data_IF_602902791934
#
_entry.id   IF_602902791934
#
_cell.length_a   1.000
_cell.length_b   1.000
_cell.length_c   1.000
_cell.angle_alpha   90.00
_cell.angle_beta   90.00
_cell.angle_gamma   90.00
#
_symmetry.space_group_name_H-M   'P 1'
#
loop_
_entity.id
_entity.type
_entity.pdbx_description
1 polymer ?
#
# COMPACT_ATOMS: atom_id res chain seq x y z
N UNK A 1 -18.49 -8.85 22.58
CA UNK A 1 -17.49 -9.54 23.18
C UNK A 1 -16.59 -10.21 22.15
N UNK A 2 -17.53 -10.67 21.25
CA UNK A 2 -16.91 -10.98 19.79
C UNK A 2 -14.82 -10.29 19.37
N UNK A 3 -15.36 -9.16 18.80
CA UNK A 3 -14.50 -8.37 18.61
C UNK A 3 -13.61 -8.12 19.56
N UNK A 4 -13.51 -8.12 20.97
CA UNK A 4 -12.35 -8.15 21.73
C UNK A 4 -11.64 -9.40 22.14
N UNK A 5 -12.52 -10.50 21.59
CA UNK A 5 -11.79 -11.94 21.30
C UNK A 5 -10.71 -12.14 20.28
N UNK A 6 -11.80 -11.64 19.26
CA UNK A 6 -10.64 -11.62 17.90
C UNK A 6 -9.34 -10.75 18.03
N UNK A 7 -9.97 -9.43 18.50
CA UNK A 7 -8.31 -8.47 18.79
C UNK A 7 -7.44 -9.02 19.73
N UNK A 8 -7.92 -9.82 20.62
CA UNK A 8 -6.98 -10.37 21.76
C UNK A 8 -6.05 -11.36 21.05
N UNK A 9 -6.92 -12.28 20.03
CA UNK A 9 -6.30 -13.55 19.32
C UNK A 9 -5.27 -13.01 18.61
N UNK A 10 -5.66 -12.26 17.60
CA UNK A 10 -5.39 -11.66 16.68
C UNK A 10 -3.81 -10.75 16.70
N UNK A 11 -3.49 -10.20 17.80
CA UNK A 11 -2.74 -9.17 18.56
C UNK A 11 -1.23 -10.01 19.19
N UNK A 12 -2.07 -11.32 20.06
CA UNK A 12 -1.41 -12.62 20.67
C UNK A 12 -0.36 -12.92 19.41
N UNK A 13 -1.04 -13.95 18.11
CA UNK A 13 -0.83 -14.35 17.19
C UNK A 13 0.33 -13.87 16.13
N UNK A 14 -0.38 -12.71 15.90
CA UNK A 14 0.78 -11.50 15.41
C UNK A 14 2.36 -11.24 15.85
N UNK A 15 2.10 -11.11 17.08
CA UNK A 15 2.94 -10.65 18.49
C UNK A 15 4.43 -12.19 18.40
N UNK A 16 3.54 -13.10 18.33
CA UNK A 16 4.57 -14.38 18.26
C UNK A 16 5.26 -14.85 17.16
N UNK A 17 4.70 -14.17 15.91
CA UNK A 17 4.94 -14.57 14.34
C UNK A 17 5.74 -13.23 13.88
N UNK A 18 5.75 -12.16 14.45
CA UNK A 18 6.81 -10.86 14.49
C UNK A 18 8.02 -11.44 15.44
N UNK A 19 8.05 -11.87 16.34
CA UNK A 19 9.25 -11.98 17.21
C UNK A 19 9.96 -12.87 16.22
N UNK A 20 9.37 -13.98 15.90
CA UNK A 20 10.08 -15.65 15.12
C UNK A 20 10.19 -14.78 14.34
N UNK A 21 9.95 -14.00 13.55
CA UNK A 21 10.65 -13.92 12.15
C UNK A 21 11.35 -12.35 12.41
N UNK A 22 11.88 -11.77 13.16
CA UNK A 22 12.69 -10.82 14.03
C UNK A 22 14.10 -11.85 13.85
N UNK A 23 13.69 -12.75 14.75
CA UNK A 23 14.65 -13.98 14.97
C UNK A 23 15.51 -14.48 13.81
N UNK A 24 14.73 -14.68 13.14
CA UNK A 24 15.68 -15.65 11.76
C UNK A 24 16.07 -14.06 10.88
N UNK A 25 15.79 -12.78 11.38
CA UNK A 25 16.15 -11.10 10.78
C UNK A 25 15.25 -11.51 9.67
N UNK A 26 14.09 -11.28 9.61
CA UNK A 26 12.86 -11.16 8.53
C UNK A 26 12.45 -9.66 9.55
N UNK A 27 11.86 -8.83 8.69
CA UNK A 27 11.11 -8.19 9.38
C UNK A 27 9.63 -8.32 10.09
N UNK A 28 9.54 -7.47 11.32
CA UNK A 28 8.29 -8.02 11.91
C UNK A 28 6.89 -8.61 10.88
N UNK A 29 7.12 -7.48 10.66
CA UNK A 29 5.73 -7.11 8.97
C UNK A 29 5.49 -8.68 8.40
N UNK A 30 6.48 -9.34 8.07
CA UNK A 30 6.73 -10.83 7.67
C UNK A 30 6.06 -11.68 8.47
N UNK A 31 6.71 -11.62 9.34
CA UNK A 31 5.80 -11.93 10.77
C UNK A 31 4.62 -12.21 11.08
N UNK A 32 3.80 -10.93 10.89
CA UNK A 32 2.55 -10.52 10.85
C UNK A 32 1.85 -10.65 9.39
N UNK A 33 1.93 -11.19 8.52
CA UNK A 33 1.56 -11.59 7.34
C UNK A 33 1.25 -12.99 7.22
N UNK A 34 2.66 -13.91 7.88
CA UNK A 34 2.81 -15.25 7.87
C UNK A 34 1.90 -15.44 9.25
N UNK A 35 1.47 -14.76 10.05
CA UNK A 35 0.43 -15.14 11.31
C UNK A 35 -1.26 -15.20 10.57
N UNK A 36 -1.82 -14.25 9.45
CA UNK A 36 -2.84 -14.16 8.88
C UNK A 36 -2.87 -15.29 8.24
N UNK A 37 -1.92 -15.41 7.08
CA UNK A 37 -2.11 -16.84 6.18
C UNK A 37 -2.17 -18.21 7.54
N UNK A 38 -1.52 -18.77 8.44
CA UNK A 38 -1.51 -19.46 9.12
C UNK A 38 -3.41 -19.66 9.66
N UNK A 39 -3.79 -18.52 10.47
CA UNK A 39 -4.80 -18.22 10.57
C UNK A 39 -5.90 -18.65 9.81
N UNK A 40 -5.82 -18.00 8.52
CA UNK A 40 -6.70 -18.40 7.42
C UNK A 40 -6.94 -19.62 7.14
N UNK A 41 -5.40 -20.49 7.14
CA UNK A 41 -5.54 -22.28 6.97
C UNK A 41 -6.05 -22.71 7.78
N UNK A 42 -5.96 -22.15 9.03
CA UNK A 42 -6.77 -22.87 10.49
C UNK A 42 -8.10 -22.83 10.31
N UNK A 43 -8.21 -21.75 10.07
CA UNK A 43 -9.62 -21.29 9.92
C UNK A 43 -10.76 -22.07 9.22
N UNK A 44 -10.09 -21.92 7.77
CA UNK A 44 -10.53 -23.10 6.77
C UNK A 44 -10.43 -24.40 7.05
N UNK A 45 -9.89 -25.17 8.03
CA UNK A 45 -10.01 -26.49 8.00
C UNK A 45 -10.65 -27.13 9.26
N UNK A 46 -10.61 -26.18 10.40
CA UNK A 46 -11.59 -26.14 11.68
C UNK A 46 -12.95 -24.86 12.04
N UNK A 47 -13.42 -24.73 10.71
CA UNK A 47 -14.28 -24.14 10.95
C UNK A 47 -15.76 -24.74 12.13
N UNK A 48 -15.73 -25.44 12.50
CA UNK A 48 -17.35 -25.68 13.93
C UNK A 48 -16.14 -25.58 15.24
N UNK A 49 -14.94 -25.76 15.50
CA UNK A 49 -14.32 -25.30 16.74
C UNK A 49 -13.70 -23.85 16.73
N UNK A 50 -13.77 -23.19 15.49
CA UNK A 50 -13.47 -21.87 15.59
C UNK A 50 -14.49 -20.91 14.58
N UNK A 51 -15.90 -21.31 14.91
CA UNK A 51 -16.64 -20.38 14.12
C UNK A 51 -17.22 -18.92 14.52
N UNK A 52 -16.81 -18.83 16.04
CA UNK A 52 -16.42 -17.46 16.36
C UNK A 52 -15.94 -17.03 16.43
N UNK A 53 -14.81 -17.24 16.09
CA UNK A 53 -13.42 -16.48 15.47
C UNK A 53 -13.92 -15.75 13.53
N UNK A 54 -14.18 -17.26 13.40
CA UNK A 54 -14.28 -16.73 11.78
C UNK A 54 -15.63 -15.45 11.06
N UNK A 55 -16.42 -16.08 12.23
CA UNK A 55 -17.32 -14.91 12.00
C UNK A 55 -17.30 -13.58 12.48
N UNK A 56 -16.51 -13.33 13.26
CA UNK A 56 -16.01 -11.94 14.15
C UNK A 56 -14.54 -11.84 12.85
N UNK A 57 -14.11 -12.18 11.86
CA UNK A 57 -13.28 -11.67 11.32
C UNK A 57 -13.92 -11.51 9.89
N UNK A 58 -15.40 -12.07 9.41
CA UNK A 58 -16.12 -11.39 8.50
C UNK A 58 -17.09 -9.94 9.20
N UNK A 59 -17.13 -9.68 10.51
CA UNK A 59 -17.88 -8.42 11.06
C UNK A 59 -17.77 -6.95 10.27
N UNK A 60 -18.26 -6.49 9.96
CA UNK A 60 -18.22 -4.60 9.69
C UNK A 60 -17.39 -4.10 10.67
N UNK A 61 -17.57 -4.74 12.09
CA UNK A 61 -16.45 -4.20 13.00
C UNK A 61 -14.85 -4.40 12.79
N UNK A 62 -14.69 -5.21 12.49
CA UNK A 62 -13.53 -6.03 11.80
C UNK A 62 -12.84 -5.09 10.61
N UNK A 63 -13.77 -5.13 9.72
CA UNK A 63 -13.15 -4.37 8.41
C UNK A 63 -13.03 -2.77 8.53
N UNK A 64 -13.79 -2.29 9.49
CA UNK A 64 -13.81 -0.83 9.91
C UNK A 64 -12.58 -1.16 11.11
N UNK A 65 -12.13 -1.62 11.69
CA UNK A 65 -10.46 -2.11 12.12
C UNK A 65 -9.45 -2.41 11.56
N UNK A 66 -9.30 -2.58 10.58
CA UNK A 66 -8.59 -2.83 9.31
C UNK A 66 -8.61 -1.45 8.80
N UNK A 67 -9.34 -0.93 7.93
CA UNK A 67 -9.74 0.26 7.60
C UNK A 67 -8.74 1.69 8.53
N UNK A 68 -8.99 1.51 9.67
CA UNK A 68 -8.74 2.04 10.59
C UNK A 68 -6.80 2.16 10.75
N UNK A 69 -6.44 0.74 10.75
CA UNK A 69 -5.21 0.41 10.33
C UNK A 69 -4.34 1.06 9.37
N UNK A 70 -4.87 0.83 8.08
CA UNK A 70 -4.39 1.53 7.18
C UNK A 70 -4.28 3.29 7.45
N UNK A 71 -5.75 3.81 7.60
CA UNK A 71 -5.58 5.22 7.94
C UNK A 71 -4.15 5.80 8.99
N UNK A 72 -4.19 4.78 10.07
CA UNK A 72 -3.41 4.92 11.20
C UNK A 72 -1.54 4.68 10.57
N UNK A 73 -1.87 4.24 10.07
CA UNK A 73 -0.36 3.52 9.17
C UNK A 73 0.08 4.51 8.08
N UNK A 74 -0.69 4.97 6.97
CA UNK A 74 -0.19 6.48 6.07
C UNK A 74 -0.62 7.57 6.90
N UNK A 75 -1.25 7.80 7.71
CA UNK A 75 -0.89 8.77 8.56
C UNK A 75 0.38 9.44 9.51
N UNK A 76 0.73 7.97 9.89
CA UNK A 76 2.61 7.99 10.07
C UNK A 76 3.57 8.22 9.81
N UNK A 77 3.04 7.08 8.24
CA UNK A 77 4.16 7.28 7.06
C UNK A 77 4.49 8.92 6.54
N UNK A 78 3.61 9.26 6.72
CA UNK A 78 2.94 10.91 6.33
C UNK A 78 3.96 11.74 7.24
N UNK A 79 3.75 11.63 8.46
CA UNK A 79 4.35 12.50 9.79
C UNK A 79 5.72 12.03 9.72
N UNK A 80 6.20 10.64 9.42
CA UNK A 80 8.06 10.46 8.91
C UNK A 80 8.15 10.90 8.09
N UNK A 81 7.51 11.59 7.37
CA UNK A 81 8.25 12.17 5.78
C UNK A 81 8.42 13.94 5.92
N UNK A 82 9.52 14.37 5.73
CA UNK A 82 9.54 15.91 5.47
C UNK A 82 9.84 16.17 4.20
N UNK A 83 8.60 16.89 3.88
CA UNK A 83 8.08 17.99 2.69
C UNK A 83 9.14 18.39 2.65
N UNK A 84 10.19 19.27 2.90
CA UNK A 84 11.12 20.14 2.38
C UNK A 84 12.84 19.46 1.37
N UNK A 85 12.42 17.98 1.60
CA UNK A 85 12.82 17.34 1.16
C UNK A 85 12.35 16.86 -0.08
N UNK A 86 11.00 16.96 -0.11
CA UNK A 86 10.19 16.67 -1.55
C UNK A 86 10.11 17.61 -2.21
N UNK A 87 10.10 19.18 -1.96
CA UNK A 87 10.56 20.23 -2.65
C UNK A 87 11.74 20.35 -3.69
N UNK A 88 12.55 19.37 -2.64
CA UNK A 88 14.22 18.96 -3.63
C UNK A 88 13.93 17.77 -4.68
N UNK A 89 12.73 17.03 -4.62
CA UNK A 89 12.48 16.01 -5.45
C UNK A 89 12.92 15.99 -6.64
N UNK A 90 14.24 15.30 -6.62
CA UNK A 90 14.71 15.09 -7.94
C UNK A 90 13.91 14.64 -8.79
N UNK A 91 14.39 15.46 -10.30
CA UNK A 91 13.65 14.44 -11.45
C UNK A 91 14.37 13.25 -11.52
N UNK A 92 15.23 12.52 -10.76
CA UNK A 92 15.47 10.94 -10.30
C UNK A 92 13.80 10.38 -10.22
N UNK A 93 13.38 10.95 -8.58
CA UNK A 93 12.35 10.38 -7.75
C UNK A 93 11.24 10.09 -8.98
N UNK A 94 10.71 10.75 -9.70
CA UNK A 94 9.93 11.22 -10.81
C UNK A 94 10.17 10.11 -12.08
N UNK A 95 11.02 10.19 -12.30
CA UNK A 95 11.39 9.53 -13.63
C UNK A 95 11.36 7.46 -13.14
N UNK A 96 11.72 7.58 -11.31
CA UNK A 96 11.85 5.91 -11.15
C UNK A 96 10.16 5.87 -10.91
N UNK A 97 9.64 6.48 -10.35
CA UNK A 97 8.62 6.09 -10.48
C UNK A 97 7.09 5.87 -11.54
N UNK A 98 7.37 6.93 -12.39
CA UNK A 98 6.92 6.63 -13.93
C UNK A 98 7.59 5.73 -14.72
N UNK A 99 8.51 5.21 -14.80
CA UNK A 99 9.36 3.75 -15.24
C UNK A 99 9.11 2.59 -14.25
N UNK A 100 8.64 2.79 -13.18
CA UNK A 100 8.06 1.73 -11.89
C UNK A 100 6.82 1.69 -12.09
N UNK A 101 5.48 2.50 -12.84
CA UNK A 101 4.64 2.59 -13.53
C UNK A 101 4.23 1.78 -14.60
N UNK A 102 4.89 2.68 -15.68
CA UNK A 102 4.69 2.26 -16.62
C UNK A 102 5.26 1.04 -17.44
N UNK A 103 5.85 0.72 -16.92
CA UNK A 103 6.96 -0.69 -17.14
C UNK A 103 6.14 -1.78 -16.74
N UNK A 104 5.76 -2.17 -15.32
CA UNK A 104 4.70 -2.86 -14.47
C UNK A 104 3.39 -2.98 -15.31
N UNK A 105 2.65 -2.03 -15.66
CA UNK A 105 1.38 -1.85 -16.64
C UNK A 105 1.53 -2.31 -17.75
N UNK A 106 2.57 -1.88 -18.89
CA UNK A 106 2.66 -2.51 -19.83
C UNK A 106 3.07 -4.16 -20.12
N UNK A 107 3.81 -4.39 -18.93
CA UNK A 107 4.33 -6.11 -18.91
C UNK A 107 2.68 -6.73 -18.40
N UNK A 108 2.21 -6.59 -17.47
CA UNK A 108 1.28 -7.20 -16.63
C UNK A 108 0.09 -6.96 -17.81
N UNK A 109 -0.25 -6.01 -18.52
CA UNK A 109 -1.27 -6.20 -19.03
C UNK A 109 -0.82 -7.09 -20.11
N UNK A 110 0.42 -6.56 -20.83
CA UNK A 110 0.52 -7.81 -22.16
C UNK A 110 0.24 -9.01 -21.89
N UNK A 111 0.88 -9.62 -20.18
CA UNK A 111 0.58 -11.04 -20.13
C UNK A 111 -0.78 -11.04 -19.33
N UNK A 112 -2.05 -10.34 -19.09
CA UNK A 112 -3.20 -10.72 -19.43
C UNK A 112 -3.38 -10.65 -20.60
N UNK A 113 -3.30 -9.93 -21.96
CA UNK A 113 -4.18 -10.09 -23.24
C UNK A 113 -3.14 -11.18 -24.04
N UNK A 114 -2.30 -12.36 -22.97
CA UNK A 114 -1.47 -12.93 -23.67
C UNK A 114 -2.40 -14.75 -23.27
N UNK A 115 -2.91 -14.21 -22.06
CA UNK A 115 -3.24 -15.34 -21.44
C UNK A 115 -4.52 -15.62 -20.95
N UNK A 116 -5.44 -14.65 -20.77
CA UNK A 116 -6.80 -14.63 -21.09
C UNK A 116 -7.71 -14.50 -22.06
N UNK A 117 -8.49 -15.24 -22.33
CA UNK A 117 -9.19 -15.69 -23.28
C UNK A 117 -9.73 -14.38 -23.74
N UNK A 118 -10.07 -14.73 -24.82
CA UNK A 118 -10.86 -13.73 -26.11
C UNK A 118 -12.27 -13.35 -25.24
N UNK A 119 -12.73 -12.36 -24.77
CA UNK A 119 -14.10 -11.80 -24.33
C UNK A 119 -13.83 -10.33 -24.34
N UNK A 120 -15.08 -9.36 -24.14
CA UNK A 120 -15.48 -7.97 -23.74
C UNK A 120 -14.74 -8.03 -22.42
N UNK A 121 -14.08 -8.25 -21.95
CA UNK A 121 -13.54 -8.62 -20.39
C UNK A 121 -12.15 -8.14 -20.36
N UNK A 122 -11.26 -9.21 -21.61
CA UNK A 122 -9.99 -9.39 -21.28
C UNK A 122 -9.06 -7.88 -21.56
N UNK A 123 -9.90 -6.94 -22.27
CA UNK A 123 -8.75 -5.76 -21.92
C UNK A 123 -9.06 -5.17 -20.68
N UNK A 124 -10.20 -5.12 -19.60
CA UNK A 124 -10.03 -4.39 -18.66
C UNK A 124 -9.67 -5.60 -17.36
N UNK A 125 -9.58 -6.65 -17.52
CA UNK A 125 -8.74 -7.86 -16.41
C UNK A 125 -7.11 -7.71 -16.94
N UNK A 126 -6.65 -7.16 -18.34
CA UNK A 126 -5.36 -7.21 -18.47
C UNK A 126 -4.97 -6.26 -17.86
N UNK A 127 -6.17 -4.93 -17.96
CA UNK A 127 -5.33 -4.06 -17.49
C UNK A 127 -5.61 -3.70 -15.73
N UNK A 128 -6.38 -4.51 -15.12
CA UNK A 128 -6.31 -4.57 -13.64
C UNK A 128 -5.00 -5.93 -13.46
N UNK A 129 -4.38 -6.61 -14.10
CA UNK A 129 -3.09 -6.89 -13.76
C UNK A 129 -1.97 -6.26 -14.12
N UNK A 130 -2.25 -4.88 -15.37
CA UNK A 130 -0.96 -4.02 -14.98
C UNK A 130 -1.17 -3.42 -13.62
N UNK A 131 -2.26 -2.93 -13.69
CA UNK A 131 -2.26 -2.32 -11.95
C UNK A 131 -2.04 -2.45 -11.15
N UNK A 132 -2.53 -3.81 -11.00
CA UNK A 132 -1.66 -4.37 -9.82
C UNK A 132 -0.21 -4.92 -10.13
N UNK A 133 0.44 -4.97 -10.67
CA UNK A 133 1.80 -4.94 -10.65
C UNK A 133 2.31 -3.47 -11.18
N UNK A 134 2.00 -2.50 -11.05
CA UNK A 134 2.58 -1.49 -10.92
C UNK A 134 2.01 -0.54 -9.98
N UNK A 135 1.68 -1.23 -8.47
CA UNK A 135 1.37 -0.68 -7.35
C UNK A 135 2.31 -0.94 -6.13
N UNK A 136 2.86 -0.24 -5.61
CA UNK A 136 4.21 -0.25 -4.55
C UNK A 136 3.44 -0.02 -2.79
N UNK A 137 4.05 -0.66 -2.26
CA UNK A 137 3.38 -0.12 -0.76
C UNK A 137 4.78 0.66 0.00
N UNK A 138 4.31 2.06 -0.01
CA UNK A 138 5.00 2.86 0.54
C UNK A 138 5.18 2.87 2.29
N UNK A 139 4.54 2.32 3.01
CA UNK A 139 4.93 1.27 4.31
C UNK A 139 5.64 0.39 4.26
N UNK A 140 5.13 -0.34 3.34
CA UNK A 140 6.49 -1.66 3.55
C UNK A 140 7.67 -1.27 3.14
N UNK A 141 8.19 -0.57 1.77
CA UNK A 141 8.93 0.19 1.38
C UNK A 141 10.08 1.08 2.80
N UNK A 142 9.16 1.88 3.14
CA UNK A 142 9.63 2.92 4.41
C UNK A 142 10.13 1.67 5.44
N UNK A 143 9.14 0.72 6.11
CA UNK A 143 9.68 -0.18 7.22
C UNK A 143 11.47 -1.49 6.49
N UNK A 144 11.33 -1.61 5.70
CA UNK A 144 12.53 -2.35 5.51
C UNK A 144 13.60 -1.32 5.01
N UNK A 145 13.50 -0.01 4.69
CA UNK A 145 14.41 0.53 4.50
C UNK A 145 14.96 1.36 6.21
N UNK A 146 13.69 1.37 7.06
CA UNK A 146 14.10 1.87 8.58
C UNK A 146 14.90 0.29 8.94
N UNK A 147 14.44 -0.48 9.19
CA UNK A 147 15.38 -1.87 9.33
C UNK A 147 16.36 -2.08 8.83
N UNK A 148 16.77 -1.50 7.85
CA UNK A 148 18.19 -1.40 7.24
C UNK A 148 19.15 -0.33 7.74
N UNK A 149 18.68 0.74 8.25
CA UNK A 149 19.25 2.02 8.32
C UNK A 149 19.42 2.73 7.81
N UNK A 150 18.42 2.34 6.65
CA UNK A 150 19.04 2.97 5.02
C UNK A 150 17.87 4.25 4.99
N UNK A 151 17.37 4.17 5.74
CA UNK A 151 15.67 5.49 5.52
C UNK A 151 16.70 6.91 5.07
N UNK A 152 17.53 7.24 5.10
CA UNK A 152 17.90 8.81 5.03
C UNK A 152 19.29 8.83 3.83
N UNK A 153 19.28 7.27 3.41
CA UNK A 153 20.54 7.12 2.55
C UNK A 153 19.89 7.76 0.48
N UNK A 154 20.41 7.83 -0.26
CA UNK A 154 20.13 8.32 -1.21
C UNK A 154 19.55 7.42 -1.57
N UNK A 155 19.39 6.05 -1.48
CA UNK A 155 18.54 4.99 -2.27
C UNK A 155 17.29 5.16 -1.50
N UNK A 156 17.37 5.32 0.20
CA UNK A 156 15.77 4.60 0.58
C UNK A 156 15.51 6.45 0.22
N UNK A 157 15.65 7.41 0.64
CA UNK A 157 15.09 8.90 -0.30
C UNK A 157 14.27 8.61 -1.22
N UNK A 158 14.92 8.10 -2.19
CA UNK A 158 15.02 7.80 -4.06
C UNK A 158 13.37 7.27 -3.92
N UNK A 159 13.74 5.96 -3.06
CA UNK A 159 12.75 4.64 -3.09
C UNK A 159 11.28 5.50 -2.73
N UNK A 160 11.31 5.77 -1.78
CA UNK A 160 10.33 6.58 -0.78
C UNK A 160 9.74 7.71 -1.60
N UNK A 161 10.06 8.83 -2.25
CA UNK A 161 9.86 9.71 -3.20
C UNK A 161 9.10 9.25 -4.51
N UNK A 162 9.46 8.16 -5.11
CA UNK A 162 9.07 7.60 -6.15
C UNK A 162 7.89 6.83 -5.66
N UNK A 163 7.57 5.65 -4.82
CA UNK A 163 7.19 5.53 -3.92
C UNK A 163 5.86 6.14 -3.78
N UNK A 164 5.97 7.64 -2.95
CA UNK A 164 4.81 8.53 -2.94
C UNK A 164 4.00 8.90 -4.27
N UNK A 165 5.37 8.88 -5.44
CA UNK A 165 4.60 9.61 -6.50
C UNK A 165 4.08 8.03 -7.43
N UNK A 166 4.28 7.23 -6.65
CA UNK A 166 4.09 5.46 -7.55
C UNK A 166 2.32 5.58 -6.65
N UNK A 167 1.86 5.90 -5.88
CA UNK A 167 0.83 5.91 -4.75
C UNK A 167 -0.36 6.97 -5.13
N UNK A 168 0.46 8.04 -5.25
CA UNK A 168 -0.90 9.13 -6.42
C UNK A 168 -1.30 8.74 -8.02
N UNK A 169 -0.23 7.36 -8.52
CA UNK A 169 -0.15 7.57 -9.94
C UNK A 169 -1.01 6.30 -9.88
N UNK A 170 -1.11 5.22 -9.16
CA UNK A 170 -1.90 4.17 -9.02
C UNK A 170 -3.44 4.76 -8.85
N UNK A 171 -3.54 5.37 -7.67
CA UNK A 171 -4.94 5.73 -7.26
C UNK A 171 -5.72 6.40 -8.73
N UNK A 172 -4.89 7.04 -9.40
CA UNK A 172 -5.37 7.58 -10.69
C UNK A 172 -5.87 6.96 -11.63
N UNK A 173 -4.63 5.43 -11.40
CA UNK A 173 -4.55 4.46 -12.66
C UNK A 173 -6.44 3.47 -12.05
N UNK A 174 -6.14 3.12 -10.57
CA UNK A 174 -7.17 2.69 -9.90
C UNK A 174 -9.01 3.28 -10.33
N UNK A 175 -8.68 4.55 -10.37
CA UNK A 175 -9.95 5.62 -10.69
C UNK A 175 -10.07 5.29 -12.09
N UNK A 176 -9.12 5.39 -13.00
CA UNK A 176 -9.43 4.64 -14.34
C UNK A 176 -10.00 3.66 -14.57
N UNK A 177 -9.52 2.22 -13.73
CA UNK A 177 -9.94 0.99 -14.03
C UNK A 177 -11.77 0.59 -13.12
N UNK A 178 -11.91 1.70 -12.06
CA UNK A 178 -13.48 1.88 -11.89
C UNK A 178 -14.17 2.62 -12.71
N UNK A 179 -13.69 3.72 -13.56
CA UNK A 179 -14.25 3.73 -14.44
C UNK A 179 -14.72 3.58 -15.96
N UNK A 180 -13.69 2.92 -15.60
CA UNK A 180 -14.33 1.80 -17.04
C UNK A 180 -14.96 0.83 -16.40
N UNK A 181 -14.93 0.17 -15.39
CA UNK A 181 -16.06 -0.91 -14.78
C UNK A 181 -17.22 -0.62 -14.69
N UNK A 182 -17.28 0.62 -14.21
CA UNK A 182 -18.90 1.08 -13.92
C UNK A 182 -19.46 1.59 -15.04
N UNK A 183 -18.97 1.62 -16.03
CA UNK A 183 -19.48 2.22 -17.71
C UNK A 183 -20.54 1.04 -18.24
N UNK A 184 -20.94 -0.09 -17.68
CA UNK A 184 -21.48 -1.03 -18.27
C UNK A 184 -20.41 -1.49 -19.92
N UNK A 185 -19.10 -1.73 -19.34
CA UNK A 185 -17.99 -2.43 -20.63
C UNK A 185 -18.50 -1.78 -22.02
N UNK A 186 -19.67 -1.09 -22.15
CA UNK A 186 -20.12 -0.48 -23.50
C UNK A 186 -19.56 0.86 -23.82
N UNK A 187 -18.59 0.51 -24.65
CA UNK A 187 -18.24 2.24 -25.19
C UNK A 187 -17.60 3.08 -24.64
N UNK A 188 -16.37 3.42 -25.19
CA UNK A 188 -15.23 4.58 -24.98
C UNK A 188 -15.19 5.00 -23.47
N UNK A 189 -14.29 4.57 -23.32
CA UNK A 189 -13.34 5.74 -22.10
C UNK A 189 -13.55 7.30 -22.66
N UNK A 190 -14.82 7.79 -22.66
CA UNK A 190 -14.94 9.03 -22.95
C UNK A 190 -14.09 10.39 -22.29
N UNK A 191 -13.34 10.68 -23.00
CA UNK A 191 -12.36 11.82 -22.62
C UNK A 191 -12.90 12.71 -21.56
N UNK A 192 -13.90 13.36 -21.56
CA UNK A 192 -14.97 13.53 -20.75
C UNK A 192 -15.03 12.76 -18.89
N UNK A 193 -14.56 12.00 -18.51
CA UNK A 193 -14.62 11.18 -18.06
C UNK A 193 -12.95 10.98 -17.17
N UNK A 194 -12.15 11.11 -17.94
CA UNK A 194 -10.61 11.21 -17.48
C UNK A 194 -10.02 12.55 -17.15
N UNK A 195 -10.95 13.80 -17.87
CA UNK A 195 -10.66 14.66 -17.90
C UNK A 195 -11.70 15.28 -16.50
N UNK A 196 -12.48 14.96 -15.76
CA UNK A 196 -13.52 15.44 -14.60
C UNK A 196 -12.15 14.70 -13.28
N UNK A 197 -11.89 12.99 -13.68
CA UNK A 197 -11.34 12.99 -12.74
C UNK A 197 -10.13 13.47 -12.70
N UNK A 198 -8.86 14.11 -13.94
CA UNK A 198 -7.79 14.64 -13.78
C UNK A 198 -8.14 15.82 -12.74
N UNK A 199 -9.62 16.97 -13.15
CA UNK A 199 -9.93 17.49 -12.11
C UNK A 199 -9.88 17.63 -11.17
N UNK A 200 -10.36 16.23 -10.97
CA UNK A 200 -11.06 16.07 -9.21
C UNK A 200 -9.59 16.35 -8.21
N UNK A 201 -8.90 15.30 -8.72
CA UNK A 201 -7.25 15.25 -8.67
C UNK A 201 -6.80 16.58 -8.36
N UNK A 202 -6.49 17.56 -8.99
CA UNK A 202 -6.46 18.59 -9.09
C UNK A 202 -6.56 19.70 -8.39
N UNK A 203 -8.00 19.79 -7.98
CA UNK A 203 -8.93 20.33 -7.17
C UNK A 203 -8.32 19.73 -5.24
N UNK A 204 -8.56 18.44 -5.21
CA UNK A 204 -8.10 17.67 -4.45
C UNK A 204 -6.98 18.45 -3.38
N UNK A 205 -5.27 18.19 -4.25
CA UNK A 205 -4.17 18.88 -4.52
C UNK A 205 -4.48 20.42 -4.27
N UNK A 206 -5.05 21.81 -5.05
CA UNK A 206 -5.28 22.64 -4.85
C UNK A 206 -5.63 23.25 -3.83
N UNK A 207 -6.57 22.72 -3.20
CA UNK A 207 -7.33 22.57 -1.62
C UNK A 207 -6.32 22.10 -0.39
N UNK A 208 -5.84 21.12 -0.40
CA UNK A 208 -5.01 20.41 0.86
C UNK A 208 -3.63 20.91 0.78
N UNK A 209 -2.89 21.06 -0.05
CA UNK A 209 -1.51 21.38 -0.26
C UNK A 209 -1.52 23.17 0.58
N UNK A 210 -2.26 24.01 0.04
CA UNK A 210 -2.24 25.45 0.40
C UNK A 210 -3.02 25.27 2.60
N UNK A 211 -3.82 24.37 2.65
CA UNK A 211 -4.12 23.97 3.82
C UNK A 211 -3.18 23.67 4.66
N UNK A 212 -2.24 22.76 4.35
CA UNK A 212 -1.37 22.17 4.57
C UNK A 212 0.07 23.47 5.19
N UNK A 213 -0.08 23.70 4.03
CA UNK A 213 1.58 24.96 4.03
C UNK A 213 0.60 26.04 5.07
N UNK A 214 -0.50 26.51 5.05
CA UNK A 214 -0.78 27.88 5.27
C UNK A 214 -1.56 27.54 6.80
N UNK A 215 -2.08 26.51 6.99
CA UNK A 215 -3.27 26.18 8.39
C UNK A 215 -2.19 25.00 9.28
N UNK A 216 -1.64 24.29 8.82
CA UNK A 216 -0.71 23.36 9.95
C UNK A 216 0.31 24.30 10.82
N UNK A 217 1.18 24.96 9.99
CA UNK A 217 2.11 25.44 11.00
C UNK A 217 1.38 26.69 11.68
N UNK A 218 0.14 27.49 11.48
CA UNK A 218 -0.55 28.45 12.29
C UNK A 218 -1.21 27.88 13.56
N UNK A 219 -1.91 26.84 13.37
CA UNK A 219 -2.75 26.24 14.50
C UNK A 219 -1.85 25.59 15.50
N UNK A 220 -0.73 25.16 15.52
CA UNK A 220 0.47 25.33 16.14
C UNK A 220 0.66 26.47 17.63
N UNK A 221 0.19 27.50 16.97
CA UNK A 221 0.63 28.74 16.99
C UNK A 221 -0.56 29.05 18.17
N UNK A 222 -1.75 28.77 17.69
CA UNK A 222 -3.09 28.61 18.23
C UNK A 222 -3.37 27.83 19.68
N UNK A 223 -2.85 26.50 19.21
CA UNK A 223 -3.03 25.23 20.58
C UNK A 223 -2.05 25.87 21.84
N UNK A 224 -1.07 26.65 21.46
CA UNK A 224 0.18 26.51 23.13
C UNK A 224 -1.27 27.24 23.46
N UNK A 225 -2.01 27.95 23.60
CA UNK A 225 -2.88 28.66 24.57
C UNK A 225 -4.25 28.04 24.89
N UNK A 226 -4.31 26.77 24.48
CA UNK A 226 -5.23 25.21 24.97
C UNK A 226 -4.64 24.53 26.20
N UNK A 227 -4.95 24.36 27.30
CA UNK A 227 -4.81 23.55 28.27
C UNK A 227 -5.24 22.52 28.29
N UNK A 228 -5.57 21.77 27.34
CA UNK A 228 -6.18 20.45 27.70
C UNK A 228 -4.50 19.37 27.27
N UNK A 229 -4.53 18.31 27.88
CA UNK A 229 -3.53 17.32 27.58
C UNK A 229 -3.63 16.70 26.48
N UNK A 230 -3.01 16.34 25.35
CA UNK A 230 -2.82 15.56 23.85
C UNK A 230 -3.82 17.02 22.81
N UNK A 231 -3.93 18.05 22.96
CA UNK A 231 -4.60 18.63 21.98
C UNK A 231 -3.79 18.50 20.81
N UNK A 232 -2.46 18.34 20.47
CA UNK A 232 -1.67 18.30 19.61
C UNK A 232 -2.06 17.34 18.90
N UNK A 233 -1.99 15.61 19.34
CA UNK A 233 -2.81 14.94 18.80
C UNK A 233 -4.23 14.55 18.30
N UNK A 234 -4.88 15.28 18.76
CA UNK A 234 -6.27 15.47 18.71
C UNK A 234 -6.42 16.10 17.55
N UNK A 235 -5.77 17.83 17.24
CA UNK A 235 -5.76 18.14 16.47
C UNK A 235 -5.43 17.65 14.84
N UNK A 236 -4.45 16.93 14.97
CA UNK A 236 -3.59 16.16 13.62
C UNK A 236 -4.89 14.98 12.87
N UNK A 237 -5.37 13.83 14.27
CA UNK A 237 -6.45 13.05 14.03
C UNK A 237 -7.20 14.50 13.25
N UNK A 238 -8.39 15.55 13.92
CA UNK A 238 -9.77 16.06 13.29
C UNK A 238 -8.56 16.23 11.96
N UNK A 239 -7.40 17.04 11.46
CA UNK A 239 -7.08 17.57 10.41
C UNK A 239 -6.87 16.14 9.10
N UNK A 240 -6.32 15.01 9.51
CA UNK A 240 -6.36 13.92 8.69
C UNK A 240 -7.46 13.14 8.62
N UNK A 241 -8.47 13.20 9.39
CA UNK A 241 -9.57 12.98 9.37
C UNK A 241 -10.79 13.81 7.96
N UNK A 242 -10.57 14.77 8.42
CA UNK A 242 -10.94 15.78 7.40
C UNK A 242 -10.82 15.70 6.17
N UNK A 243 -8.79 15.64 5.89
CA UNK A 243 -8.32 15.29 4.79
C UNK A 243 -8.97 13.89 4.11
N UNK A 244 -8.57 12.84 4.82
CA UNK A 244 -9.45 11.64 4.59
C UNK A 244 -10.82 11.74 3.87
N UNK A 245 -12.02 12.15 4.29
CA UNK A 245 -13.29 12.40 4.26
C UNK A 245 -13.06 13.57 2.98
N UNK A 246 -12.51 14.31 2.49
CA UNK A 246 -12.06 14.78 1.47
C UNK A 246 -11.83 14.19 0.35
N UNK A 247 -10.39 13.84 0.34
CA UNK A 247 -10.29 13.09 -0.54
C UNK A 247 -11.35 11.95 -0.60
N UNK A 248 -12.60 11.59 -0.35
CA UNK A 248 -13.33 10.48 -0.96
C UNK A 248 -14.35 11.27 -0.94
N UNK A 249 -14.99 12.17 -1.02
CA UNK A 249 -15.98 13.13 -1.57
C UNK A 249 -15.28 13.46 -2.92
N UNK A 250 -14.07 13.76 -3.04
CA UNK A 250 -13.29 14.10 -4.35
C UNK A 250 -13.01 12.12 -5.31
N UNK A 251 -14.24 11.52 -4.78
CA UNK A 251 -13.41 9.72 -5.42
C UNK A 251 -12.27 9.42 -5.56
N UNK A 252 -11.50 10.55 -4.47
CA UNK A 252 -9.98 9.45 -4.32
C UNK A 252 -10.10 8.78 -2.63
N UNK A 253 -9.25 7.59 -2.65
CA UNK A 253 -8.71 7.08 -1.40
C UNK A 253 -8.71 7.49 0.02
N UNK A 254 -9.32 7.57 0.97
CA UNK A 254 -9.06 8.48 2.20
C UNK A 254 -7.42 8.15 3.01
N UNK A 255 -6.71 6.83 2.11
CA UNK A 255 -5.20 6.74 2.82
C UNK A 255 -4.50 8.16 2.15
N UNK A 256 -4.70 8.62 1.38
CA UNK A 256 -4.40 9.71 0.61
C UNK A 256 -4.20 11.07 1.46
N UNK A 257 -5.75 11.32 2.04
CA UNK A 257 -5.95 12.11 2.93
C UNK A 257 -5.27 12.15 4.34
N UNK A 258 -5.36 11.46 4.85
CA UNK A 258 -4.89 10.45 5.64
C UNK A 258 -2.87 11.02 6.01
N UNK A 259 -2.05 10.70 4.27
CA UNK A 259 -1.09 10.43 4.42
C UNK A 259 -0.33 12.33 4.41
N UNK A 260 -1.28 13.05 3.31
CA UNK A 260 -0.98 14.58 3.23
C UNK A 260 -1.08 14.89 4.72
N UNK A 261 -1.80 14.65 5.47
CA UNK A 261 -2.27 15.10 6.67
C UNK A 261 -0.82 15.15 7.63
N UNK A 262 -0.41 14.12 7.48
CA UNK A 262 0.39 13.58 8.43
C UNK A 262 1.82 14.52 7.74
N UNK A 263 1.83 14.61 6.32
CA UNK A 263 3.15 15.06 5.54
C UNK A 263 3.30 16.42 5.88
N UNK A 264 1.93 17.39 6.10
CA UNK A 264 2.44 18.68 6.91
C UNK A 264 2.25 18.84 8.08
N UNK A 265 2.35 17.62 9.23
CA UNK A 265 2.78 17.58 10.36
C UNK A 265 3.92 17.00 10.54
N UNK A 266 5.17 18.18 10.15
CA UNK A 266 6.23 18.00 10.40
C UNK A 266 7.15 18.78 11.61
N UNK A 267 8.47 18.78 11.77
CA UNK A 267 9.63 19.43 12.62
C UNK A 267 9.73 20.20 12.21
N UNK A 268 9.57 20.92 11.16
CA UNK A 268 9.86 22.35 10.84
C UNK A 268 8.41 23.21 10.82
N UNK A 269 7.17 22.20 11.16
CA UNK A 269 5.53 23.16 10.92
C UNK A 269 5.19 23.40 12.25
N UNK A 270 6.02 22.71 13.12
CA UNK A 270 5.38 22.45 14.48
C UNK A 270 6.78 22.42 15.81
N UNK A 271 6.75 22.70 16.86
CA UNK A 271 7.61 22.33 18.06
C UNK A 271 7.92 21.20 17.91
N UNK A 272 10.04 21.26 18.15
CA UNK A 272 10.61 19.83 17.88
C UNK A 272 9.73 18.92 19.19
N UNK A 273 10.00 19.23 20.42
CA UNK A 273 9.24 18.49 21.48
C UNK A 273 7.54 17.81 21.26
N UNK A 274 6.70 18.90 20.45
CA UNK A 274 5.21 18.65 19.96
C UNK A 274 5.22 17.06 19.35
N UNK A 275 6.78 17.70 17.93
CA UNK A 275 6.30 16.53 17.13
C UNK A 275 6.77 15.14 17.76
N UNK A 276 7.77 15.00 18.40
CA UNK A 276 8.53 13.91 18.84
C UNK A 276 7.19 13.27 19.39
N UNK A 277 6.75 13.87 20.33
CA UNK A 277 5.39 13.48 21.37
C UNK A 277 4.38 12.80 20.37
N UNK A 278 4.22 13.45 19.52
CA UNK A 278 3.02 13.41 18.62
C UNK A 278 3.34 12.29 17.97
N UNK A 279 4.52 11.80 17.52
CA UNK A 279 5.12 10.79 16.22
C UNK A 279 5.06 9.79 17.42
N UNK A 280 5.65 9.69 18.80
CA UNK A 280 5.40 8.10 19.48
C UNK A 280 4.71 7.85 19.59
N UNK A 281 3.30 8.70 19.86
CA UNK A 281 1.76 8.42 20.24
C UNK A 281 1.13 7.51 19.25
N UNK A 282 1.67 8.55 17.66
CA UNK A 282 1.02 7.61 16.82
C UNK A 282 1.66 6.20 16.39
N UNK A 283 2.97 6.31 16.71
CA UNK A 283 3.89 5.31 16.46
C UNK A 283 3.30 3.79 17.41
N UNK A 284 3.21 4.38 18.68
CA UNK A 284 2.50 3.50 19.71
C UNK A 284 0.99 2.68 19.11
N UNK A 285 0.41 3.36 18.96
CA UNK A 285 -1.14 3.13 18.41
C UNK A 285 -0.74 2.63 17.39
N UNK A 286 -0.20 3.08 16.09
CA UNK A 286 -0.11 2.08 15.01
C UNK A 286 0.75 1.00 15.39
N UNK A 287 2.33 0.81 14.95
CA UNK A 287 2.77 0.16 15.23
C UNK A 287 2.63 -1.14 16.40
N UNK A 288 2.05 -0.62 17.58
CA UNK A 288 1.35 -1.72 18.94
C UNK A 288 0.24 -2.05 19.02
N UNK A 289 -0.70 -1.63 17.74
CA UNK A 289 -1.99 -2.29 17.53
C UNK A 289 -2.75 -2.35 16.54
N UNK A 290 -3.02 -1.15 15.60
CA UNK A 290 -3.56 -1.40 14.56
C UNK A 290 -2.88 -1.62 13.42
N UNK A 291 -1.56 -1.76 13.06
CA UNK A 291 -0.72 -2.16 11.51
C UNK A 291 -0.65 -3.90 11.69
N UNK A 292 -0.61 -4.71 13.16
CA UNK A 292 -0.76 -5.61 13.06
C UNK A 292 -2.15 -6.32 12.92
N UNK A 293 -3.25 -6.00 13.04
CA UNK A 293 -4.23 -5.61 12.82
C UNK A 293 -4.87 -5.90 11.22
N UNK A 294 -4.10 -5.02 10.60
CA UNK A 294 -4.66 -4.68 9.35
C UNK A 294 -3.48 -5.99 8.24
N UNK A 295 -2.17 -6.07 8.84
CA UNK A 295 -1.07 -6.74 8.20
C UNK A 295 -1.80 -8.46 7.96
N UNK A 296 -2.37 -8.85 9.63
CA UNK A 296 -2.75 -9.69 9.54
C UNK A 296 -4.19 -10.20 8.56
N UNK A 297 -5.07 -9.28 8.46
CA UNK A 297 -6.43 -9.33 7.63
C UNK A 297 -5.93 -10.04 5.89
N UNK A 298 -4.55 -8.94 5.77
CA UNK A 298 -4.18 -9.06 4.20
C UNK A 298 -3.98 -10.91 4.05
N UNK A 299 -2.98 -10.99 5.65
CA UNK A 299 -2.95 -12.83 5.04
C UNK A 299 -4.12 -13.62 5.39
N UNK A 300 -4.88 -13.52 5.94
CA UNK A 300 -6.31 -13.98 6.27
C UNK A 300 -7.20 -14.32 4.82
N UNK A 301 -7.46 -13.12 4.26
CA UNK A 301 -7.80 -13.41 2.69
C UNK A 301 -6.92 -14.08 1.74
N UNK A 302 -6.11 -14.58 1.63
CA UNK A 302 -5.19 -15.23 0.95
C UNK A 302 -5.28 -17.30 0.73
N UNK A 303 -5.64 -17.07 -0.75
CA UNK A 303 -6.31 -18.51 -0.97
C UNK A 303 -5.42 -19.18 -1.79
N UNK A 304 -5.07 -20.10 -1.66
CA UNK A 304 -3.93 -21.27 -1.99
C UNK A 304 -4.12 -21.90 -3.32
N UNK A 305 -5.63 -21.97 -3.76
CA UNK A 305 -6.25 -22.58 -4.41
C UNK A 305 -5.83 -22.37 -6.08
N UNK A 306 -5.61 -20.91 -6.11
CA UNK A 306 -4.86 -20.79 -7.77
C UNK A 306 -3.79 -21.02 -7.74
N UNK A 307 -2.93 -21.52 -6.87
CA UNK A 307 -1.19 -22.15 -6.95
C UNK A 307 -1.61 -23.45 -7.73
N UNK A 308 -2.64 -24.23 -7.11
CA UNK A 308 -3.01 -26.31 -7.60
C UNK A 308 -3.83 -25.67 -8.71
N UNK A 309 -4.45 -24.49 -9.18
CA UNK A 309 -5.38 -24.60 -10.43
C UNK A 309 -4.51 -23.97 -11.24
N UNK A 310 -3.65 -22.34 -11.04
CA UNK A 310 -2.99 -21.86 -12.56
C UNK A 310 -1.35 -21.84 -12.45
N UNK A 311 -0.29 -23.03 -11.90
CA UNK A 311 1.01 -22.61 -11.42
C UNK A 311 1.68 -22.13 -11.73
N UNK A 312 1.50 -21.96 -13.24
CA UNK A 312 2.40 -21.67 -13.97
C UNK A 312 2.47 -19.96 -14.54
N UNK A 313 1.04 -20.34 -14.11
CA UNK A 313 0.48 -18.56 -14.35
C UNK A 313 1.04 -17.75 -12.92
N UNK A 314 0.77 -18.16 -11.87
CA UNK A 314 1.53 -17.73 -10.84
C UNK A 314 2.63 -17.04 -10.83
N UNK A 315 4.04 -18.52 -11.06
CA UNK A 315 4.49 -18.28 -11.27
C UNK A 315 5.68 -17.48 -12.33
N UNK A 316 5.05 -17.03 -13.87
CA UNK A 316 5.18 -16.05 -14.56
C UNK A 316 4.93 -14.37 -14.15
N UNK A 317 3.45 -14.53 -13.19
CA UNK A 317 3.18 -13.19 -12.80
C UNK A 317 4.36 -12.75 -11.77
N UNK A 318 4.78 -13.59 -10.59
CA UNK A 318 5.77 -13.33 -9.70
C UNK A 318 7.20 -12.91 -10.26
N UNK A 319 7.10 -13.18 -11.35
CA UNK A 319 8.69 -13.32 -11.99
C UNK A 319 8.35 -11.39 -12.66
N UNK A 320 7.51 -11.67 -13.35
CA UNK A 320 6.72 -10.14 -14.40
C UNK A 320 7.41 -8.98 -13.04
N UNK A 321 6.23 -9.33 -12.38
CA UNK A 321 6.30 -8.35 -11.28
C UNK A 321 7.38 -8.06 -10.45
N UNK A 322 8.34 -9.07 -10.42
CA UNK A 322 10.04 -8.55 -9.91
C UNK A 322 10.69 -7.77 -10.73
N UNK A 323 10.77 -8.34 -12.10
CA UNK A 323 11.80 -7.95 -13.85
C UNK A 323 11.06 -6.54 -14.27
N UNK A 324 9.54 -6.22 -13.55
CA UNK A 324 9.25 -5.48 -14.79
C UNK A 324 9.70 -3.88 -13.22
N UNK A 325 9.61 -3.94 -12.17
CA UNK A 325 9.71 -3.07 -11.12
C UNK A 325 11.21 -2.93 -11.49
N UNK A 326 12.29 -4.59 -11.16
CA UNK A 326 13.53 -4.07 -11.21
C UNK A 326 13.71 -3.23 -12.90
N UNK A 327 13.36 -3.49 -13.65
CA UNK A 327 13.44 -2.81 -15.25
C UNK A 327 12.99 -1.29 -15.15
N UNK A 328 12.07 -1.10 -14.60
CA UNK A 328 11.29 -0.25 -14.23
C UNK A 328 11.67 0.92 -13.58
N UNK A 329 11.82 0.53 -12.22
CA UNK A 329 12.32 1.89 -11.67
C UNK A 329 13.67 1.32 -11.68
N UNK A 330 14.64 0.46 -11.64
CA UNK A 330 16.02 0.33 -11.37
C UNK A 330 17.12 0.95 -12.27
N UNK A 331 16.74 0.86 -14.16
CA UNK A 331 17.01 1.55 -15.08
C UNK A 331 17.27 3.05 -15.31
N UNK A 332 15.98 3.67 -15.03
CA UNK A 332 16.07 5.19 -14.60
C UNK A 332 17.07 5.54 -13.11
N UNK A 333 17.28 4.85 -12.19
CA UNK A 333 17.79 5.47 -11.87
C UNK A 333 19.68 5.29 -11.50
N UNK A 334 19.65 4.03 -12.27
CA UNK A 334 21.00 3.93 -12.87
C UNK A 334 21.59 5.01 -14.03
N UNK A 335 20.36 4.94 -14.71
CA UNK A 335 20.75 6.42 -16.09
C UNK A 335 20.72 7.89 -15.17
N UNK A 336 19.92 8.05 -13.96
CA UNK A 336 20.38 8.93 -13.42
C UNK A 336 21.66 9.13 -12.35
N UNK A 337 22.39 8.16 -12.98
CA UNK A 337 23.68 8.71 -11.96
C UNK A 337 24.15 7.50 -10.78
N UNK A 338 23.35 6.97 -10.16
CA UNK A 338 23.17 5.92 -9.17
C UNK A 338 24.21 4.15 -9.67
N UNK A 339 24.78 4.30 -8.73
CA UNK A 339 25.59 2.86 -8.83
C UNK A 339 24.67 1.71 -9.33
N UNK A 340 25.45 0.38 -10.22
CA UNK A 340 24.01 -0.54 -10.19
C UNK A 340 23.98 -1.35 -9.04
N UNK A 341 24.45 -0.95 -8.09
CA UNK A 341 23.99 -1.86 -6.80
C UNK A 341 23.19 -1.04 -6.42
N UNK A 342 22.79 0.68 -5.88
CA UNK A 342 22.08 1.02 -5.74
C UNK A 342 20.53 1.10 -6.89
N UNK A 343 21.09 1.17 -7.76
CA UNK A 343 20.02 0.92 -9.06
C UNK A 343 19.11 -0.43 -8.78
N UNK A 344 19.80 -1.32 -8.26
CA UNK A 344 19.54 -3.01 -8.05
C UNK A 344 18.44 -2.34 -6.85
N UNK A 345 19.43 -1.95 -5.33
CA UNK A 345 18.27 -1.95 -4.10
C UNK A 345 16.88 -0.68 -4.59
N UNK A 346 17.12 0.23 -5.24
CA UNK A 346 16.16 0.99 -5.77
C UNK A 346 14.82 -0.17 -6.48
N UNK A 347 15.49 -0.65 -7.37
CA UNK A 347 14.28 -1.31 -8.19
C UNK A 347 13.56 -2.96 -7.40
N UNK A 348 14.19 -3.11 -6.57
CA UNK A 348 13.88 -4.10 -5.33
C UNK A 348 13.26 -3.68 -4.38
N UNK A 349 13.52 -2.30 -3.82
CA UNK A 349 12.98 -1.46 -2.87
C UNK A 349 11.45 -0.76 -3.57
N UNK A 350 11.40 -0.81 -4.87
CA UNK A 350 9.72 -0.73 -5.44
C UNK A 350 9.02 -1.68 -5.78
N UNK A 351 9.85 -3.35 -5.46
CA UNK A 351 9.09 -4.25 -5.66
C UNK A 351 8.22 -4.67 -4.19
N UNK A 352 8.00 -4.02 -3.24
CA UNK A 352 7.70 -4.36 -2.15
C UNK A 352 6.28 -3.98 -2.47
N UNK A 353 4.98 -4.92 -2.03
CA UNK A 353 3.29 -4.50 -1.81
C UNK A 353 2.93 -4.18 -1.15
N UNK A 354 1.08 -4.31 -0.93
CA UNK A 354 0.49 -4.05 0.45
C UNK A 354 -0.81 -3.79 0.71
N UNK A 355 -1.43 -3.11 1.43
CA UNK A 355 -2.76 -2.88 1.52
C UNK A 355 -3.60 -2.51 0.28
N UNK A 356 -2.73 -1.49 -0.45
CA UNK A 356 -3.21 -0.85 -1.85
C UNK A 356 -3.30 -1.62 -2.65
N UNK A 357 -2.87 -2.66 -3.09
CA UNK A 357 -2.96 -3.74 -3.94
C UNK A 357 -4.02 -4.94 -3.59
N UNK A 358 -4.45 -5.25 -2.05
CA UNK A 358 -5.58 -5.61 -2.17
C UNK A 358 -6.97 -5.04 -2.13
N UNK A 359 -7.19 -3.32 -1.73
CA UNK A 359 -7.79 -3.14 -2.01
C UNK A 359 -8.37 -2.74 -3.38
N UNK A 360 -7.20 -2.58 -4.14
CA UNK A 360 -7.90 -2.42 -5.49
C UNK A 360 -7.99 -4.32 -6.01
N UNK A 361 -7.85 -4.64 -5.83
CA UNK A 361 -8.06 -6.45 -5.81
C UNK A 361 -9.62 -6.48 -5.30
N UNK A 362 -9.88 -6.36 -4.26
CA UNK A 362 -11.42 -6.53 -3.11
C UNK A 362 -12.12 -5.57 -3.90
N UNK A 363 -12.15 -4.20 -4.61
CA UNK A 363 -12.67 -3.47 -5.19
C UNK A 363 -12.85 -4.14 -6.68
N UNK A 364 -12.15 -4.67 -7.67
CA UNK A 364 -12.45 -5.73 -8.49
C UNK A 364 -13.01 -6.51 -8.31
N UNK A 365 -13.17 -7.75 -6.96
CA UNK A 365 -14.02 -8.64 -6.76
C UNK A 365 -15.63 -7.93 -6.51
N UNK A 366 -15.63 -7.37 -5.91
CA UNK A 366 -17.01 -6.69 -5.77
C UNK A 366 -17.63 -6.20 -6.60
N UNK A 367 -16.77 -5.60 -8.08
CA UNK A 367 -17.47 -5.23 -9.26
C UNK A 367 -17.64 -6.38 -9.71
N UNK A 368 -17.39 -7.72 -9.67
CA UNK A 368 -17.81 -8.53 -10.46
C UNK A 368 -16.63 -9.57 -11.77
N UNK A 369 -15.58 -8.30 -11.61
CA UNK A 369 -14.20 -8.36 -12.86
C UNK A 369 -13.82 -9.71 -13.16
N UNK A 370 -13.87 -10.37 -11.77
CA UNK A 370 -13.60 -12.01 -11.94
C UNK A 370 -14.41 -12.79 -12.29
N UNK A 371 -15.62 -12.79 -12.75
CA UNK A 371 -17.20 -13.44 -13.06
C UNK A 371 -17.20 -13.40 -13.78
N UNK A 372 -16.37 -12.83 -14.94
CA UNK A 372 -17.15 -12.53 -16.16
C UNK A 372 -16.17 -13.06 -17.10
N UNK A 373 -15.96 -14.02 -18.56
CA UNK A 373 -17.17 -14.04 -19.04
C UNK A 373 -18.06 -15.34 -18.29
N UNK A 374 -19.08 -15.37 -18.84
CA UNK A 374 -19.85 -16.88 -18.21
C UNK A 374 -19.66 -17.73 -19.52
N UNK A 375 -19.26 -19.24 -19.38
CA UNK A 375 -18.30 -19.70 -17.93
C UNK A 375 -16.92 -18.86 -17.90
N UNK A 376 -17.19 -19.05 -16.57
CA UNK A 376 -15.73 -18.27 -15.81
C UNK A 376 -14.46 -19.08 -16.71
N UNK A 377 -13.48 -18.63 -17.41
CA UNK A 377 -11.98 -19.46 -17.80
C UNK A 377 -11.47 -19.67 -15.92
N UNK A 378 -10.66 -20.78 -15.63
CA UNK A 378 -10.35 -21.53 -14.65
C UNK A 378 -9.25 -19.85 -14.25
N UNK A 379 -8.45 -19.62 -15.25
CA UNK A 379 -7.26 -18.18 -15.12
C UNK A 379 -8.19 -16.79 -14.61
N UNK A 380 -9.53 -16.55 -15.01
CA UNK A 380 -10.24 -15.14 -14.69
C UNK A 380 -10.84 -15.70 -13.07
N UNK A 381 -11.01 -16.95 -12.73
CA UNK A 381 -11.37 -17.10 -11.30
C UNK A 381 -10.42 -16.69 -10.43
N UNK A 382 -9.27 -17.40 -10.78
CA UNK A 382 -7.99 -17.80 -10.34
C UNK A 382 -6.77 -16.02 -9.86
N UNK A 383 -7.52 -15.11 -10.75
CA UNK A 383 -7.01 -13.75 -10.94
C UNK A 383 -6.59 -12.88 -9.41
N UNK A 384 -7.78 -12.96 -8.87
CA UNK A 384 -7.78 -12.65 -7.23
C UNK A 384 -6.87 -13.29 -6.60
N UNK A 385 -6.84 -14.80 -5.94
CA UNK A 385 -5.76 -15.10 -5.31
C UNK A 385 -4.44 -15.07 -5.89
N UNK A 386 -3.69 -14.76 -7.31
CA UNK A 386 -3.30 -15.09 -7.69
C UNK A 386 -2.24 -13.86 -7.52
N UNK A 387 -3.19 -12.73 -8.01
CA UNK A 387 -2.72 -11.21 -7.38
C UNK A 387 -2.16 -11.05 -5.95
N UNK A 388 -3.28 -11.35 -5.03
CA UNK A 388 -2.74 -12.05 -3.52
C UNK A 388 -1.74 -12.57 -3.01
N UNK A 389 -1.44 -13.56 -3.65
CA UNK A 389 -0.35 -14.53 -3.35
C UNK A 389 1.19 -14.06 -4.18
N UNK A 390 1.09 -12.98 -5.55
CA UNK A 390 2.05 -12.29 -6.11
C UNK A 390 2.49 -11.26 -4.73
N UNK A 391 1.67 -10.74 -4.84
CA UNK A 391 1.80 -9.75 -3.33
C UNK A 391 2.50 -9.75 -2.10
N UNK A 392 2.16 -11.15 -1.94
CA UNK A 392 2.58 -11.85 -0.28
C UNK A 392 3.99 -12.03 -0.98
N UNK A 393 4.42 -13.06 -1.66
CA UNK A 393 5.89 -13.51 -2.27
C UNK A 393 6.10 -12.30 -2.40
N UNK A 394 6.12 -11.36 -3.26
CA UNK A 394 6.95 -10.35 -3.28
C UNK A 394 7.12 -9.38 -1.93
N UNK A 395 6.18 -9.42 -0.97
CA UNK A 395 6.65 -8.59 0.16
C UNK A 395 7.43 -9.26 0.83
N UNK A 396 7.37 -11.00 0.63
CA UNK A 396 8.16 -11.42 2.22
C UNK A 396 9.84 -11.36 0.91
N UNK A 397 9.88 -11.45 -0.42
CA UNK A 397 10.95 -11.69 -0.95
C UNK A 397 11.63 -10.23 -0.84
N UNK A 398 11.20 -9.04 -0.88
CA UNK A 398 11.57 -7.80 -1.08
C UNK A 398 12.33 -7.54 0.32
N UNK A 399 12.17 -7.60 0.97
CA UNK A 399 13.20 -7.42 2.46
C UNK A 399 14.19 -7.84 2.72
N UNK A 400 14.10 -9.50 1.77
CA UNK A 400 15.46 -10.53 1.96
C UNK A 400 16.44 -10.19 0.81
N UNK A 401 15.93 -10.44 -0.15
CA UNK A 401 17.13 -9.16 -0.92
C UNK A 401 17.33 -8.38 -0.87
N UNK A 402 16.94 -7.24 -0.50
CA UNK A 402 17.55 -5.72 -0.08
C UNK A 402 18.41 -6.15 1.20
N UNK A 403 18.36 -7.12 2.07
CA UNK A 403 19.58 -7.18 2.91
C UNK A 403 20.65 -8.27 2.33
N UNK A 404 20.64 -9.11 1.56
CA UNK A 404 21.89 -9.45 0.62
C UNK A 404 22.61 -8.24 -0.21
N UNK A 405 21.75 -7.46 -0.71
CA UNK A 405 22.20 -6.14 -1.54
C UNK A 405 22.61 -4.93 -0.84
N UNK A 406 22.10 -4.68 0.33
CA UNK A 406 22.54 -3.84 1.10
C UNK A 406 24.22 -3.90 1.77
N UNK A 407 24.56 -2.79 1.56
CA UNK A 407 26.28 -2.54 2.04
C UNK A 407 26.13 -3.05 3.47
N UNK A 408 27.12 -4.34 3.96
CA UNK A 408 26.78 -4.32 5.49
C UNK A 408 27.98 -3.04 6.15
N UNK A 409 26.97 -2.65 6.83
CA UNK A 409 27.48 -1.45 7.97
C UNK A 409 28.75 -1.77 8.64
N UNK A 410 30.46 -1.74 7.98
CA UNK A 410 31.02 -2.38 8.79
C UNK A 410 31.18 -1.67 10.31
N UNK A 411 30.67 -2.45 10.83
CA UNK A 411 31.01 -2.17 12.50
C UNK A 411 32.63 -1.82 13.02
#
# INVERSE_FOLDING_TARGET
MEILYLVLVLLVVTRVFAELAERVGLPALVGELVAGVALGLILARSYDSLALLGSACQSESYNSLVSLGMFFLMLLAGIRMEPLEFARISRSAILVALGGMIVPVGAGFALGMAVIPDSPFRVVQSLFIGTALAITAVPVAVRIFMDLDQLNSLVGRTVIAAALWDDLLSLFLLALLLAVIGENFSSTLGSGAVLLLIGKVLLFFAVTVPIGLFVFPNLGRYLRHLHFPEVEFSMLLIGALAYAIFAELMGLHFILGAFLAGMFFHSNSVDPGVYKRVEQQMSGITSGFLAPIFFVSVGLHLDFSAVSQVPGFVAVLILIAFASKLLGSGLPAYWLGLSKRESLMVGVGMSGRGAVELIVAGIALEAGLFLQPQPTPVIVESLFSAIVLMALVTTIVTPIVLRWIAPKNGH
#
